data_IF_990755670679
#
_entry.id   IF_990755670679
#
_cell.length_a   1.000
_cell.length_b   1.000
_cell.length_c   1.000
_cell.angle_alpha   90.00
_cell.angle_beta   90.00
_cell.angle_gamma   90.00
#
_symmetry.space_group_name_H-M   'P 1'
#
loop_
_entity.id
_entity.type
_entity.pdbx_description
1 polymer ?
#
# COMPACT_ATOMS: atom_id res chain seq x y z
N UNK A 1 12.37 -14.88 -10.08
CA UNK A 1 11.52 -13.47 -10.71
C UNK A 1 10.40 -13.34 -9.82
N UNK A 2 9.76 -12.25 -9.96
CA UNK A 2 8.53 -12.00 -8.76
C UNK A 2 7.88 -11.91 -9.74
N UNK A 3 6.54 -12.42 -9.92
CA UNK A 3 5.17 -12.23 -10.10
C UNK A 3 4.06 -11.29 -9.85
N UNK A 4 4.20 -11.23 -8.76
CA UNK A 4 3.45 -10.27 -7.74
C UNK A 4 3.74 -10.00 -6.58
N UNK A 5 3.79 -8.48 -6.12
CA UNK A 5 4.09 -8.26 -4.46
C UNK A 5 2.47 -7.41 -3.86
N UNK A 6 2.17 -7.59 -3.16
CA UNK A 6 1.42 -6.30 -2.26
C UNK A 6 1.26 -5.92 -1.21
N UNK A 7 0.79 -5.00 -1.06
CA UNK A 7 0.36 -4.03 0.37
C UNK A 7 -0.48 -3.44 0.59
N UNK A 8 -0.61 -3.40 1.72
CA UNK A 8 -1.47 -2.37 2.69
C UNK A 8 -1.23 -1.18 2.65
N UNK A 9 -2.18 0.30 1.67
CA UNK A 9 -1.63 1.58 1.96
C UNK A 9 -3.31 2.19 2.58
N UNK A 10 -3.03 3.62 3.22
CA UNK A 10 -3.82 4.01 4.05
C UNK A 10 -5.19 5.02 2.62
N UNK A 11 -4.57 5.52 1.79
CA UNK A 11 -4.98 5.75 0.43
C UNK A 11 -4.50 5.21 -0.97
N UNK A 12 -4.92 4.07 -1.40
CA UNK A 12 -4.58 3.29 -2.18
C UNK A 12 -4.52 3.95 -3.52
N UNK A 13 -5.08 4.98 -3.91
CA UNK A 13 -5.55 5.95 -5.00
C UNK A 13 -4.25 6.56 -5.03
N UNK A 14 -3.76 7.32 -4.02
CA UNK A 14 -2.64 7.92 -4.60
C UNK A 14 -1.39 7.38 -3.92
N UNK A 15 -1.07 6.13 -3.71
CA UNK A 15 0.21 5.65 -4.04
C UNK A 15 0.24 5.19 -5.65
N UNK A 16 -1.19 4.33 -6.35
CA UNK A 16 -1.12 4.30 -7.58
C UNK A 16 -1.37 5.82 -8.59
N UNK A 17 -1.26 6.42 -7.82
CA UNK A 17 -1.11 7.84 -9.00
C UNK A 17 0.95 8.23 -8.90
N UNK A 18 1.35 7.84 -8.10
CA UNK A 18 2.99 7.74 -8.21
C UNK A 18 3.42 6.76 -8.31
N UNK A 19 3.38 5.35 -8.23
CA UNK A 19 4.04 4.34 -8.12
C UNK A 19 4.58 4.23 -9.95
N UNK A 20 3.49 4.50 -10.71
CA UNK A 20 3.56 4.15 -12.12
C UNK A 20 4.52 4.98 -12.59
N UNK A 21 4.86 6.54 -12.31
CA UNK A 21 5.81 7.07 -12.86
C UNK A 21 7.07 6.62 -12.27
N UNK A 22 7.25 6.20 -10.99
CA UNK A 22 8.92 5.86 -10.69
C UNK A 22 9.02 4.04 -11.20
N UNK A 23 8.23 3.46 -11.96
CA UNK A 23 8.48 1.91 -12.25
C UNK A 23 8.05 2.35 -13.94
N UNK A 24 7.84 3.44 -14.57
CA UNK A 24 7.49 3.29 -16.22
C UNK A 24 6.22 2.31 -16.32
N UNK A 25 5.35 2.10 -15.36
CA UNK A 25 4.17 1.49 -15.20
C UNK A 25 3.08 1.94 -15.49
N UNK A 26 1.98 0.88 -15.53
CA UNK A 26 0.34 1.25 -15.89
C UNK A 26 -0.51 1.35 -14.51
N UNK A 27 -1.07 2.17 -13.76
CA UNK A 27 -1.83 1.61 -13.14
C UNK A 27 -3.55 1.86 -13.45
N UNK A 28 -4.19 0.75 -13.14
CA UNK A 28 -5.44 -0.37 -13.16
C UNK A 28 -6.27 -0.26 -11.88
N UNK A 29 -7.66 0.13 -11.98
CA UNK A 29 -8.72 0.04 -10.73
C UNK A 29 -8.70 -1.59 -10.44
N UNK A 30 -8.03 -2.14 -10.01
CA UNK A 30 -8.58 -3.41 -9.10
C UNK A 30 -10.27 -4.04 -9.62
N UNK A 31 -10.71 -5.25 -10.56
CA UNK A 31 -11.79 -5.45 -10.37
C UNK A 31 -12.78 -5.80 -8.95
N UNK A 32 -13.24 -5.53 -8.56
CA UNK A 32 -13.90 -6.07 -7.69
C UNK A 32 -15.77 -6.61 -7.82
N UNK A 33 -15.57 -7.74 -7.22
CA UNK A 33 -14.95 -8.72 -7.19
C UNK A 33 -13.76 -9.40 -7.82
N UNK A 34 -12.78 -10.23 -7.47
CA UNK A 34 -12.69 -10.65 -5.80
C UNK A 34 -12.25 -9.90 -5.04
N UNK A 35 -11.07 -8.48 -5.66
CA UNK A 35 -10.24 -7.17 -5.12
C UNK A 35 -11.20 -6.77 -3.97
N UNK A 36 -10.42 -6.05 -2.86
CA UNK A 36 -11.66 -5.10 -2.23
C UNK A 36 -11.66 -3.53 -3.31
N UNK A 37 -12.80 -3.27 -2.35
CA UNK A 37 -13.29 -2.07 -2.92
C UNK A 37 -12.27 -1.19 -2.59
N UNK A 38 -11.67 -0.73 -4.12
CA UNK A 38 -10.48 0.87 -3.76
C UNK A 38 -9.69 0.13 -3.98
N UNK A 39 -9.35 -1.32 -4.28
CA UNK A 39 -7.51 -1.77 -4.49
C UNK A 39 -7.44 -0.82 -5.99
N UNK A 40 -6.42 -1.05 -6.47
CA UNK A 40 -5.48 -1.09 -7.30
C UNK A 40 -4.29 -1.92 -8.06
N UNK A 41 -4.01 -2.02 -9.16
CA UNK A 41 -2.59 -2.88 -9.74
C UNK A 41 -1.81 -1.63 -10.27
N UNK A 42 -0.77 -1.99 -10.22
CA UNK A 42 0.46 -1.13 -10.98
C UNK A 42 0.97 -2.15 -11.86
N UNK A 43 0.78 -2.30 -12.94
CA UNK A 43 1.25 -3.41 -13.85
C UNK A 43 2.54 -2.94 -14.95
N UNK A 44 3.26 -3.65 -14.53
CA UNK A 44 4.95 -3.49 -15.02
C UNK A 44 4.91 -3.25 -16.58
N UNK A 45 4.49 -4.42 -17.51
CA UNK A 45 4.52 -4.65 -18.59
C UNK A 45 5.52 -4.96 -19.10
N UNK A 46 6.29 -5.88 -18.23
CA UNK A 46 7.31 -6.93 -18.65
C UNK A 46 6.43 -8.20 -19.07
N UNK A 47 7.61 -9.16 -19.80
CA UNK A 47 7.11 -10.20 -20.62
C UNK A 47 6.89 -11.08 -19.84
N UNK A 48 6.78 -11.16 -18.31
CA UNK A 48 6.29 -11.61 -17.30
C UNK A 48 4.95 -11.68 -16.40
N UNK A 49 4.38 -10.51 -16.88
CA UNK A 49 3.15 -10.27 -16.50
C UNK A 49 3.38 -9.39 -15.17
N UNK A 50 4.43 -9.15 -14.88
CA UNK A 50 4.47 -8.89 -13.51
C UNK A 50 3.58 -7.47 -12.54
N UNK A 51 2.98 -7.57 -11.47
CA UNK A 51 2.10 -6.17 -11.04
C UNK A 51 2.77 -6.58 -10.05
N UNK A 52 1.72 -4.83 -9.43
CA UNK A 52 2.03 -4.52 -7.92
C UNK A 52 0.70 -4.21 -7.43
N UNK A 53 0.38 -5.27 -6.20
CA UNK A 53 -1.00 -4.73 -5.87
C UNK A 53 -0.99 -4.00 -4.62
N UNK A 54 -1.96 -3.22 -4.52
CA UNK A 54 -2.15 -1.63 -3.40
C UNK A 54 -3.44 -1.98 -3.30
N UNK A 55 -3.44 -2.50 -1.69
CA UNK A 55 -5.06 -3.01 -1.00
C UNK A 55 -5.32 -1.46 -0.12
N UNK A 56 -6.18 -1.50 0.18
CA UNK A 56 -6.88 -0.94 1.24
C UNK A 56 -6.53 -1.79 2.59
N UNK A 57 -5.97 -0.23 3.71
CA UNK A 57 -5.59 -1.01 4.76
C UNK A 57 -6.45 -1.59 5.51
N UNK A 58 -6.10 -2.70 6.04
CA UNK A 58 -7.11 -3.93 6.49
C UNK A 58 -7.53 -5.15 5.81
N UNK A 59 -7.26 -4.78 4.48
CA UNK A 59 -7.15 -5.96 3.95
C UNK A 59 -5.96 -7.21 4.37
N UNK A 60 -6.78 -8.42 5.01
CA UNK A 60 -6.14 -9.46 5.41
C UNK A 60 -6.14 -10.79 3.73
N UNK A 61 -5.13 -11.77 4.09
CA UNK A 61 -5.25 -12.81 3.22
C UNK A 61 -5.84 -14.41 4.06
N UNK A 62 -6.99 -14.52 4.18
CA UNK A 62 -8.10 -14.74 5.52
C UNK A 62 -8.43 -16.30 3.88
N UNK A 63 -7.86 -17.04 4.33
CA UNK A 63 -8.59 -19.13 3.52
C UNK A 63 -9.72 -19.08 4.36
N UNK A 64 -10.33 -18.90 5.30
CA UNK A 64 -11.87 -18.83 5.63
C UNK A 64 -12.74 -17.81 4.78
N UNK A 65 -12.33 -16.74 4.40
CA UNK A 65 -13.02 -15.94 3.21
C UNK A 65 -13.31 -16.60 1.78
N UNK A 66 -14.70 -16.26 1.33
CA UNK A 66 -15.21 -17.06 0.44
C UNK A 66 -14.61 -16.79 -0.99
N UNK A 67 -13.74 -15.42 -0.73
CA UNK A 67 -12.47 -15.50 -1.86
C UNK A 67 -11.04 -15.06 -1.75
N UNK A 68 -10.46 -15.67 -0.69
CA UNK A 68 -9.67 -15.72 0.25
C UNK A 68 -8.84 -14.39 0.72
N UNK A 69 -9.85 -13.56 0.90
CA UNK A 69 -9.73 -12.29 1.17
C UNK A 69 -10.52 -11.77 2.54
N UNK A 70 -9.99 -11.39 3.57
CA UNK A 70 -10.47 -11.02 4.73
C UNK A 70 -10.36 -9.23 4.98
N UNK A 71 -11.24 -9.02 6.00
CA UNK A 71 -10.91 -7.59 6.72
C UNK A 71 -10.25 -7.74 8.66
N UNK A 72 -9.29 -7.14 8.69
CA UNK A 72 -8.43 -7.23 10.01
C UNK A 72 -8.52 -5.19 10.22
N UNK A 73 -9.55 -5.22 11.41
CA UNK A 73 -9.29 -3.63 11.83
C UNK A 73 -8.58 -3.37 12.84
N UNK A 74 -7.79 -4.30 12.60
CA UNK A 74 -6.34 -3.89 14.05
C UNK A 74 -5.01 -3.93 12.99
N UNK A 75 -4.98 -4.47 11.87
CA UNK A 75 -3.82 -3.66 11.07
C UNK A 75 -3.65 -2.06 10.78
N UNK A 76 -5.08 -1.57 11.08
CA UNK A 76 -5.46 0.07 11.06
C UNK A 76 -4.65 0.52 12.44
N UNK A 77 -4.85 -0.35 13.50
CA UNK A 77 -4.55 0.39 14.80
C UNK A 77 -2.73 0.24 15.02
N UNK A 78 -2.53 -0.93 14.92
CA UNK A 78 -0.74 -1.11 14.51
C UNK A 78 -0.07 -0.59 14.30
N UNK A 79 -0.74 0.12 13.21
CA UNK A 79 0.40 1.84 12.71
C UNK A 79 -0.25 2.93 13.00
N UNK A 80 -1.22 2.75 13.56
CA UNK A 80 -1.39 4.58 14.46
C UNK A 80 -0.54 4.52 15.41
N UNK A 81 -0.39 2.83 16.04
CA UNK A 81 0.94 2.91 17.01
C UNK A 81 2.31 3.62 17.06
N UNK A 82 2.88 3.15 15.42
CA UNK A 82 4.27 2.92 14.86
C UNK A 82 3.81 4.54 14.62
N UNK A 83 3.08 5.05 13.94
CA UNK A 83 3.09 6.76 13.80
C UNK A 83 2.90 7.12 15.17
N UNK A 84 2.54 7.23 16.04
CA UNK A 84 2.67 7.70 17.54
C UNK A 84 3.98 7.37 18.23
N UNK A 85 4.27 6.38 17.93
CA UNK A 85 6.05 6.08 17.92
C UNK A 85 6.98 7.54 17.45
N UNK A 86 6.75 7.15 16.01
CA UNK A 86 7.89 8.06 15.02
C UNK A 86 7.15 9.51 15.48
N UNK A 87 5.90 10.29 15.91
CA UNK A 87 6.09 11.94 16.41
C UNK A 87 6.34 11.53 17.64
N UNK A 88 6.54 11.08 18.56
CA UNK A 88 6.88 10.87 20.22
C UNK A 88 8.78 10.61 19.84
N UNK A 89 9.26 10.43 19.00
CA UNK A 89 10.65 10.14 18.61
C UNK A 89 11.21 11.23 18.04
N UNK A 90 10.13 11.99 17.21
CA UNK A 90 10.83 12.98 16.51
C UNK A 90 10.15 14.64 17.96
N UNK A 91 9.53 14.47 18.79
CA UNK A 91 9.02 15.22 19.94
C UNK A 91 10.38 15.00 20.82
N UNK A 92 11.29 13.84 20.67
CA UNK A 92 12.52 13.16 21.70
C UNK A 92 13.32 13.64 21.07
N UNK A 93 13.56 14.03 19.97
CA UNK A 93 14.86 14.04 18.70
C UNK A 93 14.16 15.20 17.95
N UNK A 94 13.71 16.72 18.24
CA UNK A 94 14.02 18.10 17.71
C UNK A 94 14.79 18.48 16.61
N UNK A 95 14.87 18.04 14.98
CA UNK A 95 15.84 18.38 14.29
C UNK A 95 16.70 17.46 13.78
N UNK A 96 15.98 16.01 13.65
CA UNK A 96 16.91 14.76 13.36
C UNK A 96 16.26 13.92 11.73
N UNK A 97 14.79 14.98 11.38
CA UNK A 97 14.78 15.05 10.07
C UNK A 97 14.01 15.98 9.92
N UNK A 98 15.29 16.93 9.58
CA UNK A 98 14.72 18.02 8.67
C UNK A 98 14.52 17.75 6.87
N UNK A 99 13.42 17.52 6.67
CA UNK A 99 13.49 17.40 4.82
C UNK A 99 13.97 18.47 3.92
N UNK A 100 15.07 18.25 3.26
CA UNK A 100 15.80 18.55 2.25
C UNK A 100 15.04 19.69 1.38
N UNK A 101 14.87 20.75 1.71
CA UNK A 101 14.52 21.62 0.01
C UNK A 101 13.07 21.31 -0.29
N UNK A 102 12.26 22.42 0.79
CA UNK A 102 11.60 23.16 0.05
C UNK A 102 11.31 24.29 0.13
N UNK A 103 12.25 25.29 -0.52
CA UNK A 103 12.50 26.48 -0.94
C UNK A 103 13.12 26.66 -2.26
#
# INVERSE_FOLDING_TARGET
MLHHASFNARDPQAVASVLPEMLVATAVRAPSPPFPQGAWFVCLGDDFGSLIEILPCGTVLDQQAPLGIGFDPNMRLLRLACAAQHAQFDRNHPGHCRPHGLA
#
